data_IF_556486974578
#
_entry.id   IF_556486974578
#
_cell.length_a   1.000
_cell.length_b   1.000
_cell.length_c   1.000
_cell.angle_alpha   90.00
_cell.angle_beta   90.00
_cell.angle_gamma   90.00
#
_symmetry.space_group_name_H-M   'P 1'
#
loop_
_entity.id
_entity.type
_entity.pdbx_description
1 polymer ?
#
# COMPACT_ATOMS: atom_id res chain seq x y z
N UNK A 1 4.28 2.74 10.60
CA UNK A 1 4.75 3.36 8.94
C UNK A 1 3.52 4.21 8.06
N UNK A 2 3.93 4.81 7.64
CA UNK A 2 2.89 5.72 6.49
C UNK A 2 3.27 5.05 5.37
N UNK A 3 1.75 4.43 4.94
CA UNK A 3 1.53 4.02 3.56
C UNK A 3 1.25 5.21 2.56
N UNK A 4 2.03 5.72 1.72
CA UNK A 4 1.72 6.71 0.59
C UNK A 4 1.42 6.38 -0.22
N UNK A 5 -0.09 6.90 -1.30
CA UNK A 5 -0.04 6.62 -2.77
C UNK A 5 1.47 6.80 -3.52
N UNK A 6 0.78 6.48 -4.62
CA UNK A 6 1.93 6.79 -6.05
C UNK A 6 2.01 8.04 -6.13
N UNK A 7 3.22 8.30 -6.86
CA UNK A 7 3.15 9.56 -7.78
C UNK A 7 2.58 9.98 -8.75
N UNK A 8 2.56 9.09 -9.40
CA UNK A 8 1.71 9.54 -10.80
C UNK A 8 1.23 8.04 -10.78
N UNK A 9 -0.09 8.19 -11.95
CA UNK A 9 -0.25 6.93 -12.47
C UNK A 9 0.38 6.49 -13.83
N UNK A 10 0.70 5.54 -14.29
CA UNK A 10 1.78 4.88 -15.26
C UNK A 10 1.04 4.05 -16.08
N UNK A 11 0.91 3.97 -17.56
CA UNK A 11 0.22 2.67 -18.11
C UNK A 11 0.19 1.30 -17.95
N UNK A 12 1.37 0.89 -17.82
CA UNK A 12 2.23 -0.26 -16.79
C UNK A 12 0.77 -0.38 -15.80
N UNK A 13 0.84 0.49 -14.84
CA UNK A 13 0.11 0.16 -13.32
C UNK A 13 -1.01 0.10 -14.12
N UNK A 14 -1.98 0.71 -14.48
CA UNK A 14 -3.15 0.52 -15.69
C UNK A 14 -3.60 -0.87 -15.83
N UNK A 15 -2.25 -1.24 -16.71
CA UNK A 15 -2.66 -2.70 -17.47
C UNK A 15 -2.57 -3.85 -16.35
N UNK A 16 -1.70 -3.85 -15.20
CA UNK A 16 -1.94 -4.81 -14.25
C UNK A 16 -2.69 -5.02 -13.28
N UNK A 17 -3.90 -3.66 -12.95
CA UNK A 17 -4.78 -3.41 -11.71
C UNK A 17 -6.17 -3.85 -12.72
N UNK A 18 -6.48 -3.68 -14.40
CA UNK A 18 -7.16 -4.28 -15.50
C UNK A 18 -7.03 -5.88 -15.19
N UNK A 19 -5.92 -6.27 -15.59
CA UNK A 19 -5.70 -7.71 -15.54
C UNK A 19 -6.13 -8.56 -14.19
N UNK A 20 -5.62 -7.48 -13.14
CA UNK A 20 -6.16 -8.64 -11.75
C UNK A 20 -7.52 -8.26 -11.20
N UNK A 21 -8.25 -7.15 -11.58
CA UNK A 21 -9.52 -6.86 -11.70
C UNK A 21 -10.70 -8.14 -12.58
N UNK A 22 -9.99 -8.22 -13.55
CA UNK A 22 -10.75 -9.47 -14.49
C UNK A 22 -10.13 -10.83 -13.80
N UNK A 23 -9.25 -11.24 -13.28
CA UNK A 23 -8.90 -12.52 -12.75
C UNK A 23 -9.40 -12.36 -11.38
N UNK A 24 -9.82 -11.30 -10.23
CA UNK A 24 -10.36 -11.08 -8.72
C UNK A 24 -10.97 -10.24 -9.12
N UNK A 25 -12.45 -10.37 -9.64
CA UNK A 25 -13.47 -8.92 -9.26
C UNK A 25 -13.93 -8.97 -7.97
N UNK A 26 -14.33 -9.57 -7.10
CA UNK A 26 -15.09 -9.58 -5.72
C UNK A 26 -13.66 -9.06 -4.71
N UNK A 27 -12.40 -9.74 -4.84
CA UNK A 27 -11.39 -9.24 -4.22
C UNK A 27 -10.51 -8.10 -3.97
N UNK A 28 -10.70 -7.34 -5.39
CA UNK A 28 -10.45 -6.38 -6.37
C UNK A 28 -11.67 -5.69 -6.65
N UNK A 29 -12.75 -5.10 -5.64
CA UNK A 29 -13.63 -4.45 -6.14
C UNK A 29 -13.59 -3.67 -5.52
N UNK A 30 -12.73 -2.96 -5.25
CA UNK A 30 -12.37 -1.51 -4.62
C UNK A 30 -12.28 -0.80 -5.82
N UNK A 31 -11.19 -1.78 -7.02
CA UNK A 31 -10.48 -1.24 -7.91
C UNK A 31 -10.95 -0.64 -9.18
N UNK A 32 -12.53 -0.86 -9.22
CA UNK A 32 -13.40 -0.81 -9.59
C UNK A 32 -13.88 0.84 -9.67
N UNK A 33 -13.71 0.72 -8.08
CA UNK A 33 -13.61 2.47 -7.88
C UNK A 33 -12.92 3.22 -8.17
N UNK A 34 -11.23 2.46 -7.88
CA UNK A 34 -10.21 3.40 -8.77
C UNK A 34 -9.70 3.56 -10.10
N UNK A 35 -11.08 2.65 -11.23
CA UNK A 35 -10.91 2.99 -12.08
C UNK A 35 -11.46 4.04 -12.93
N UNK A 36 -12.69 4.15 -11.66
CA UNK A 36 -13.71 5.66 -11.89
C UNK A 36 -13.25 6.74 -11.42
N UNK A 37 -12.66 7.10 -10.67
CA UNK A 37 -12.01 7.74 -9.58
C UNK A 37 -10.56 7.68 -8.97
N UNK A 38 -9.97 9.19 -9.94
CA UNK A 38 -8.88 8.70 -10.00
C UNK A 38 -7.85 8.46 -8.54
N UNK A 39 -6.97 7.10 -8.83
CA UNK A 39 -6.15 7.28 -7.35
C UNK A 39 -5.83 8.62 -6.19
N UNK A 40 -6.09 9.13 -5.52
CA UNK A 40 -5.60 9.91 -4.72
C UNK A 40 -4.08 10.20 -4.95
N UNK A 41 -3.15 10.40 -5.62
CA UNK A 41 -2.05 11.15 -5.90
C UNK A 41 -0.84 11.61 -5.02
N UNK A 42 0.03 11.50 -4.21
CA UNK A 42 0.81 12.41 -3.34
C UNK A 42 0.23 12.70 -2.03
N UNK A 43 -0.82 11.64 -1.72
CA UNK A 43 -1.08 11.40 -0.52
C UNK A 43 -1.26 10.20 0.88
N UNK A 44 -0.44 10.24 1.73
CA UNK A 44 -0.70 8.79 2.68
C UNK A 44 -1.91 8.23 2.84
N UNK A 45 -2.22 7.33 2.58
CA UNK A 45 -3.73 6.65 2.80
C UNK A 45 -3.79 5.04 3.51
N UNK A 46 -2.73 4.96 4.28
CA UNK A 46 -3.16 3.82 5.32
C UNK A 46 -1.60 4.27 6.25
N UNK A 47 -1.97 3.39 7.70
CA UNK A 47 -1.10 3.47 8.37
C UNK A 47 -0.78 1.88 8.68
N UNK A 48 0.40 0.87 8.98
CA UNK A 48 0.54 -0.21 9.39
C UNK A 48 1.86 -0.05 10.23
N UNK A 49 2.24 -0.94 11.13
CA UNK A 49 3.39 -1.28 11.51
C UNK A 49 4.04 -2.48 11.32
N UNK A 50 5.22 -2.30 11.56
CA UNK A 50 6.48 -3.33 10.50
C UNK A 50 6.38 -4.20 11.84
N UNK A 51 6.96 -5.46 11.58
CA UNK A 51 6.70 -6.44 12.50
C UNK A 51 8.05 -6.95 11.99
N UNK A 52 8.67 -7.32 10.94
CA UNK A 52 10.26 -8.16 10.64
C UNK A 52 10.05 -7.75 9.29
N UNK A 53 11.55 -7.89 9.32
CA UNK A 53 12.07 -7.99 7.44
C UNK A 53 12.91 -9.09 7.12
N UNK A 54 12.04 -9.97 6.09
CA UNK A 54 12.86 -11.08 6.06
C UNK A 54 12.95 -11.41 4.38
N UNK A 55 13.80 -12.44 3.87
CA UNK A 55 14.12 -12.77 2.72
C UNK A 55 12.72 -12.77 2.04
N UNK A 56 12.79 -11.89 0.83
CA UNK A 56 11.42 -12.64 -0.10
C UNK A 56 11.60 -13.91 -0.63
N UNK A 57 12.49 -14.52 -0.68
CA UNK A 57 12.08 -16.15 -1.24
C UNK A 57 11.57 -16.74 0.31
N UNK A 58 11.91 -16.30 1.15
CA UNK A 58 11.46 -17.37 2.52
C UNK A 58 9.52 -16.74 2.53
N UNK A 59 9.00 -16.12 2.09
CA UNK A 59 7.79 -15.60 2.13
C UNK A 59 7.38 -15.79 0.37
N UNK A 60 7.32 -15.33 -0.57
CA UNK A 60 7.39 -15.92 -1.82
C UNK A 60 6.08 -16.97 -2.05
N UNK A 61 6.42 -18.52 -1.22
CA UNK A 61 5.40 -19.34 -1.88
C UNK A 61 4.22 -19.37 -1.17
N UNK A 62 4.10 -18.94 0.07
CA UNK A 62 3.05 -18.44 1.10
C UNK A 62 2.57 -17.75 0.31
N UNK A 63 2.58 -16.26 -0.70
CA UNK A 63 1.98 -15.30 -1.04
C UNK A 63 0.96 -15.93 -2.12
N UNK A 64 -0.76 -15.03 -1.87
CA UNK A 64 -1.53 -15.27 -2.56
C UNK A 64 -1.00 -14.43 -4.42
N UNK A 65 -2.17 -14.67 -5.21
CA UNK A 65 -1.13 -14.24 -6.40
C UNK A 65 -1.45 -12.61 -7.05
N UNK A 66 -2.80 -12.54 -5.76
CA UNK A 66 -2.81 -11.07 -5.85
C UNK A 66 -1.04 -9.99 -5.60
N UNK A 67 -0.78 -10.79 -3.94
CA UNK A 67 0.62 -10.02 -3.44
C UNK A 67 1.49 -10.86 -4.65
N UNK A 68 1.76 -11.82 -4.96
CA UNK A 68 2.81 -11.87 -5.93
C UNK A 68 2.77 -10.81 -7.35
N UNK A 69 1.46 -10.51 -7.71
CA UNK A 69 1.70 -9.50 -8.86
C UNK A 69 1.77 -7.89 -8.57
N UNK A 70 1.03 -7.66 -7.35
CA UNK A 70 1.86 -6.41 -6.71
C UNK A 70 3.22 -5.94 -6.36
N UNK A 71 3.88 -7.16 -5.94
CA UNK A 71 5.38 -6.81 -5.08
C UNK A 71 6.29 -7.41 -6.06
N UNK A 72 7.50 -7.08 -5.70
CA UNK A 72 8.77 -7.62 -6.37
C UNK A 72 9.28 -8.60 -5.39
N UNK A 73 9.17 -9.88 -5.65
CA UNK A 73 9.46 -10.68 -4.60
C UNK A 73 11.19 -11.88 -4.91
N UNK A 74 11.88 -10.78 -5.74
CA UNK A 74 13.33 -11.60 -6.77
C UNK A 74 14.26 -11.89 -5.31
N UNK A 75 14.77 -13.23 -5.61
CA UNK A 75 15.84 -13.71 -5.05
C UNK A 75 16.45 -13.01 -4.23
N UNK A 76 16.97 -12.47 -3.17
CA UNK A 76 18.29 -11.45 -2.85
C UNK A 76 17.25 -10.29 -2.12
N UNK A 77 15.92 -9.92 -2.43
CA UNK A 77 15.14 -8.53 -2.09
C UNK A 77 14.75 -9.38 -0.36
N UNK A 78 14.04 -8.13 -0.24
CA UNK A 78 13.47 -8.00 1.07
C UNK A 78 12.27 -7.53 1.33
N UNK A 79 11.54 -8.19 2.19
CA UNK A 79 9.78 -7.98 2.02
C UNK A 79 9.63 -7.76 3.64
N UNK A 80 9.13 -6.40 4.30
CA UNK A 80 8.51 -6.11 5.22
C UNK A 80 7.46 -6.74 5.76
N UNK A 81 7.28 -7.44 6.95
CA UNK A 81 5.80 -7.76 7.28
C UNK A 81 5.16 -6.98 7.91
N UNK A 82 3.99 -6.62 7.58
CA UNK A 82 3.12 -5.63 7.95
C UNK A 82 1.40 -6.59 9.06
N UNK A 83 1.48 -5.82 9.86
CA UNK A 83 0.74 -5.77 11.10
C UNK A 83 -0.47 -4.49 11.25
N UNK A 84 -1.22 -4.95 11.66
CA UNK A 84 -2.65 -3.65 11.87
C UNK A 84 -2.51 -2.88 11.05
N UNK A 85 -2.66 -3.00 9.61
CA UNK A 85 -2.82 -2.11 8.53
C UNK A 85 -4.51 -1.54 8.61
N UNK A 86 -4.12 -0.25 8.93
CA UNK A 86 -5.73 1.09 8.98
C UNK A 86 -5.18 1.53 8.04
N UNK A 87 -6.36 1.53 7.29
CA UNK A 87 -6.77 2.75 6.40
C UNK A 87 -7.18 3.98 7.17
N UNK A 88 -6.72 5.32 6.90
CA UNK A 88 -7.02 6.35 7.55
C UNK A 88 -7.48 7.40 6.24
N UNK A 89 -8.25 8.62 6.68
CA UNK A 89 -8.22 9.56 5.83
C UNK A 89 -7.37 9.88 4.97
N UNK A 90 -7.28 9.98 3.73
CA UNK A 90 -6.27 10.29 3.08
C UNK A 90 -6.09 11.92 2.94
N UNK A 91 -4.73 11.98 3.35
CA UNK A 91 -3.97 13.37 3.26
C UNK A 91 -2.94 14.10 2.63
N UNK A 92 -2.77 15.46 2.18
CA UNK A 92 -1.41 15.18 1.22
C UNK A 92 0.12 15.15 2.27
N UNK A 93 1.09 14.44 1.63
CA UNK A 93 1.95 14.50 1.99
C UNK A 93 3.00 13.67 0.69
N UNK A 94 4.51 14.28 1.01
CA UNK A 94 5.61 13.78 -0.13
C UNK A 94 5.94 12.62 0.38
N UNK A 95 6.05 11.37 0.10
CA UNK A 95 6.35 10.33 -0.08
C UNK A 95 7.80 10.29 -0.63
N UNK A 96 8.67 9.31 0.52
CA UNK A 96 10.42 9.43 0.22
C UNK A 96 10.50 8.30 0.17
N UNK A 97 11.68 7.95 -0.75
CA UNK A 97 12.72 7.04 -0.29
C UNK A 97 13.05 6.62 1.13
N UNK A 98 13.12 5.03 1.09
CA UNK A 98 13.43 4.66 2.86
C UNK A 98 12.76 5.37 3.94
N UNK A 99 12.89 4.71 5.05
CA UNK A 99 11.82 5.03 6.08
C UNK A 99 11.58 6.94 6.42
N UNK A 100 11.29 7.36 6.51
CA UNK A 100 11.44 8.75 6.63
C UNK A 100 10.48 9.68 7.84
N UNK A 101 10.86 10.53 8.69
CA UNK A 101 10.34 11.19 9.58
C UNK A 101 8.77 11.76 9.31
N UNK A 102 8.03 11.98 9.93
CA UNK A 102 6.70 12.62 9.98
C UNK A 102 6.32 13.60 10.88
N UNK A 103 6.46 14.80 10.33
CA UNK A 103 6.19 15.65 11.25
C UNK A 103 4.75 15.67 12.63
N UNK A 104 5.25 15.57 14.31
CA UNK A 104 4.51 15.49 15.31
C UNK A 104 3.44 15.89 15.23
N UNK A 105 2.54 16.43 14.73
CA UNK A 105 1.44 17.39 14.23
C UNK A 105 0.34 16.50 13.16
N UNK A 106 1.02 15.55 12.41
CA UNK A 106 0.52 15.05 11.86
C UNK A 106 0.37 13.20 12.33
N UNK A 107 1.52 12.92 13.26
CA UNK A 107 1.49 11.64 13.88
C UNK A 107 -0.02 11.80 15.14
N UNK A 108 -0.61 13.01 15.26
CA UNK A 108 -1.72 13.34 16.34
C UNK A 108 -2.51 13.19 15.30
N UNK A 109 -2.75 14.06 14.62
CA UNK A 109 -4.34 13.83 13.31
C UNK A 109 -3.98 12.22 13.06
N UNK A 110 -3.21 11.34 12.75
CA UNK A 110 -3.67 9.75 12.80
C UNK A 110 -3.79 9.10 13.83
N UNK A 111 -3.47 9.42 15.08
CA UNK A 111 -3.89 8.70 16.12
C UNK A 111 -5.13 9.24 16.67
N UNK A 112 -5.71 10.44 16.46
CA UNK A 112 -7.33 10.55 16.70
C UNK A 112 -7.96 10.41 15.74
N UNK A 113 -7.85 9.93 14.66
CA UNK A 113 -9.06 9.57 13.80
C UNK A 113 -8.82 7.54 13.72
N UNK A 114 -7.91 7.09 14.86
CA UNK A 114 -8.04 5.93 14.84
C UNK A 114 -8.75 5.54 16.49
N UNK A 115 -8.94 6.86 17.32
CA UNK A 115 -9.88 6.62 18.70
C UNK A 115 -10.96 6.71 18.49
N UNK A 116 -11.57 7.13 17.65
CA UNK A 116 -13.02 7.13 16.95
C UNK A 116 -13.93 5.97 16.67
N UNK A 117 -13.51 4.57 16.88
CA UNK A 117 -14.11 3.21 16.47
C UNK A 117 -14.85 2.87 17.69
#
# INVERSE_FOLDING_TARGET
MLICAGKKHTNALHKIYYELYQKFPDDLSFLNYINTQAVPLGVAVAVANITDCVPAESIEPQLSEIEKALGDYQKGMRAWTLDDIKKIQPFPIVGQQWLFDIPDNIIQVIQNQNQGV
#
